data_IF_355622756969
#
_entry.id   IF_355622756969
#
_cell.length_a   1.000
_cell.length_b   1.000
_cell.length_c   1.000
_cell.angle_alpha   90.00
_cell.angle_beta   90.00
_cell.angle_gamma   90.00
#
_symmetry.space_group_name_H-M   'P 1'
#
loop_
_entity.id
_entity.type
_entity.pdbx_description
1 polymer ?
#
# COMPACT_ATOMS: atom_id res chain seq x y z
N UNK A 1 -9.65 -5.26 -33.68
CA UNK A 1 -8.60 -5.51 -32.80
C UNK A 1 -8.80 -4.80 -31.87
N UNK A 2 -9.08 -4.93 -30.57
CA UNK A 2 -9.86 -4.22 -29.64
C UNK A 2 -8.84 -2.95 -29.11
N UNK A 3 -9.20 -1.95 -28.45
CA UNK A 3 -8.71 -0.63 -27.86
C UNK A 3 -7.42 -1.53 -27.06
N UNK A 4 -7.53 -2.48 -26.73
CA UNK A 4 -6.59 -2.44 -25.35
C UNK A 4 -4.63 -2.94 -25.98
N UNK A 5 -4.80 -2.96 -26.91
CA UNK A 5 -3.45 -3.01 -27.29
C UNK A 5 -2.28 -1.48 -27.69
N UNK A 6 -2.81 -0.31 -27.11
CA UNK A 6 -2.08 1.11 -27.47
C UNK A 6 -0.90 0.99 -26.32
N UNK A 7 -1.43 1.10 -25.02
CA UNK A 7 -0.36 1.44 -23.76
C UNK A 7 -0.04 -0.41 -23.20
N UNK A 8 0.83 -0.91 -23.68
CA UNK A 8 1.21 -2.42 -23.04
C UNK A 8 1.21 -2.68 -21.71
N UNK A 9 1.28 -1.53 -20.68
CA UNK A 9 1.26 -1.19 -19.13
C UNK A 9 0.46 -1.44 -18.47
N UNK A 10 -0.92 -0.19 -19.39
CA UNK A 10 -1.34 -0.33 -18.53
C UNK A 10 -2.95 -1.38 -17.90
N UNK A 11 -3.04 -2.12 -19.25
CA UNK A 11 -4.21 -3.70 -18.20
C UNK A 11 -3.44 -4.38 -16.99
N UNK A 12 -1.93 -4.35 -17.22
CA UNK A 12 -1.19 -5.24 -16.39
C UNK A 12 -1.06 -4.75 -14.50
N UNK A 13 -0.69 -3.23 -15.22
CA UNK A 13 -0.65 -2.33 -14.03
C UNK A 13 -1.85 -2.11 -13.31
N UNK A 14 -3.11 -1.81 -13.58
CA UNK A 14 -4.74 -1.81 -13.03
C UNK A 14 -4.67 -3.01 -12.50
N UNK A 15 -4.16 -4.27 -12.62
CA UNK A 15 -4.45 -5.80 -12.16
C UNK A 15 -3.35 -5.49 -10.47
N UNK A 16 -2.29 -5.30 -10.88
CA UNK A 16 -1.40 -4.56 -9.72
C UNK A 16 -1.82 -3.92 -9.21
N UNK A 17 -2.28 -2.95 -9.33
CA UNK A 17 -2.89 -1.88 -8.24
C UNK A 17 -3.99 -2.10 -7.58
N UNK A 18 -4.82 -3.73 -8.22
CA UNK A 18 -5.88 -4.37 -7.25
C UNK A 18 -5.36 -4.92 -6.25
N UNK A 19 -4.24 -5.93 -6.50
CA UNK A 19 -3.94 -6.15 -5.70
C UNK A 19 -2.80 -5.57 -4.53
N UNK A 20 -2.21 -4.75 -4.82
CA UNK A 20 -1.77 -3.57 -4.21
C UNK A 20 -2.86 -3.04 -2.65
N UNK A 21 -4.24 -2.73 -3.36
CA UNK A 21 -4.79 -2.20 -2.33
C UNK A 21 -5.69 -3.81 -1.49
N UNK A 22 -5.52 -4.59 -2.05
CA UNK A 22 -5.91 -5.73 -1.34
C UNK A 22 -4.83 -6.34 0.39
N UNK A 23 -3.76 -5.89 -0.72
CA UNK A 23 -2.48 -5.90 0.66
C UNK A 23 -2.45 -4.75 1.42
N UNK A 24 -2.60 -3.82 0.97
CA UNK A 24 -3.09 -2.55 1.70
C UNK A 24 -4.22 -2.93 2.86
N UNK A 25 -5.25 -3.59 2.49
CA UNK A 25 -6.22 -4.13 3.48
C UNK A 25 -5.96 -4.73 4.72
N UNK A 26 -5.14 -5.49 3.84
CA UNK A 26 -4.63 -6.75 5.11
C UNK A 26 -3.71 -5.95 6.03
N UNK A 27 -2.83 -5.03 5.81
CA UNK A 27 -1.80 -4.58 6.55
C UNK A 27 -2.45 -3.89 7.43
N UNK A 28 -3.38 -2.69 6.57
CA UNK A 28 -4.45 -1.95 7.58
C UNK A 28 -5.09 -2.64 9.18
N UNK A 29 -5.64 -3.89 8.85
CA UNK A 29 -6.35 -4.96 9.58
C UNK A 29 -4.98 -5.02 10.57
N UNK A 30 -3.52 -5.68 10.14
CA UNK A 30 -2.64 -5.51 11.44
C UNK A 30 -2.61 -4.76 12.16
N UNK A 31 -2.26 -3.23 11.97
CA UNK A 31 -1.88 -2.03 12.30
C UNK A 31 -3.66 -2.16 13.24
N UNK A 32 -4.52 -2.08 12.86
CA UNK A 32 -6.20 -2.07 13.81
C UNK A 32 -5.56 -2.88 15.21
N UNK A 33 -5.20 -3.86 14.91
CA UNK A 33 -4.92 -5.03 16.20
C UNK A 33 -3.69 -4.25 16.89
N UNK A 34 -2.87 -4.48 16.43
CA UNK A 34 -2.06 -3.54 17.08
C UNK A 34 -2.54 -2.57 18.17
N UNK A 35 -3.05 -1.59 17.33
CA UNK A 35 -3.76 -0.01 18.32
C UNK A 35 -4.46 -0.43 19.28
N UNK A 36 -5.38 -1.72 19.01
CA UNK A 36 -6.26 -2.47 19.68
C UNK A 36 -5.84 -2.96 21.23
N UNK A 37 -4.69 -3.94 20.60
CA UNK A 37 -3.46 -4.29 21.98
C UNK A 37 -3.19 -3.50 22.35
N UNK A 38 -2.88 -2.36 22.08
CA UNK A 38 -1.58 -1.51 23.39
C UNK A 38 -2.48 -0.35 23.35
N UNK A 39 -3.76 -0.25 23.15
CA UNK A 39 -4.63 0.50 23.98
C UNK A 39 -5.33 -0.20 25.10
N UNK A 40 -5.77 -1.66 24.81
CA UNK A 40 -5.73 -2.43 26.14
C UNK A 40 -4.89 -3.12 27.32
N UNK A 41 -3.53 -2.73 26.40
CA UNK A 41 -2.65 -2.77 27.47
C UNK A 41 -2.71 -1.60 28.64
N UNK A 42 -2.67 -0.67 27.84
CA UNK A 42 -2.86 1.09 28.67
C UNK A 42 -3.72 0.73 29.77
N UNK A 43 -5.44 0.96 28.95
CA UNK A 43 -6.16 0.42 29.87
C UNK A 43 -5.96 -0.61 30.97
N UNK A 44 -5.64 -1.12 30.75
CA UNK A 44 -5.11 -2.41 31.85
C UNK A 44 -4.29 -2.17 33.29
N UNK A 45 -2.57 -1.21 32.76
CA UNK A 45 -2.01 -0.43 33.35
C UNK A 45 -2.47 0.96 34.25
N UNK A 46 -3.45 1.20 33.79
CA UNK A 46 -4.41 2.31 34.42
C UNK A 46 -5.28 2.62 36.13
N UNK A 47 -5.10 3.31 36.21
CA UNK A 47 -5.69 3.34 37.52
C UNK A 47 -7.24 3.43 37.54
N UNK A 48 -8.00 3.26 36.58
CA UNK A 48 -9.33 2.96 36.14
C UNK A 48 -9.82 1.54 36.28
N UNK A 49 -8.85 0.15 36.40
CA UNK A 49 -8.47 -1.22 36.87
C UNK A 49 -9.26 -1.02 38.03
N UNK A 50 -9.05 -0.08 39.43
CA UNK A 50 -9.85 -0.36 40.38
C UNK A 50 -9.62 -1.50 41.16
N UNK A 51 -10.47 -2.02 41.94
CA UNK A 51 -10.45 -3.61 42.58
C UNK A 51 -10.18 -4.59 41.89
N UNK A 52 -9.30 -5.00 40.47
CA UNK A 52 -9.01 -6.06 40.05
C UNK A 52 -7.52 -5.63 40.23
N UNK A 53 -6.62 -4.10 40.17
CA UNK A 53 -5.54 -4.10 40.35
C UNK A 53 -4.48 -5.25 41.12
N UNK A 54 -5.60 -5.22 42.65
CA UNK A 54 -5.05 -6.09 43.62
C UNK A 54 -4.87 -7.77 42.71
N UNK A 55 -5.41 -7.86 41.54
CA UNK A 55 -4.88 -9.22 41.17
C UNK A 55 -3.25 -9.15 39.84
N UNK A 56 -2.74 -8.68 40.54
CA UNK A 56 -1.46 -8.69 39.71
C UNK A 56 -0.65 -10.31 38.75
N UNK A 57 -1.27 -11.15 39.25
CA UNK A 57 -0.90 -11.94 38.37
C UNK A 57 -1.96 -12.09 36.86
N UNK A 58 -3.26 -11.34 37.41
CA UNK A 58 -4.27 -11.82 36.19
C UNK A 58 -3.78 -10.35 35.56
N UNK A 59 -3.42 -9.31 35.73
CA UNK A 59 -3.17 -8.24 34.64
C UNK A 59 -1.76 -8.34 34.23
N UNK A 60 -0.76 -9.16 34.96
CA UNK A 60 0.77 -9.45 34.12
C UNK A 60 0.42 -10.22 33.02
N UNK A 61 -0.22 -11.55 33.46
CA UNK A 61 -0.73 -12.37 32.43
C UNK A 61 -1.65 -11.86 31.03
N UNK A 62 -2.70 -11.49 31.25
CA UNK A 62 -3.45 -10.51 30.04
C UNK A 62 -2.72 -9.38 29.40
N UNK A 63 -1.51 -8.37 30.40
CA UNK A 63 -0.72 -7.85 29.72
C UNK A 63 0.23 -8.20 28.56
N UNK A 64 0.69 -9.49 29.05
CA UNK A 64 1.28 -10.33 28.31
C UNK A 64 1.01 -10.96 27.14
N UNK A 65 -0.04 -10.87 27.17
CA UNK A 65 -0.99 -11.95 25.85
C UNK A 65 -1.38 -11.07 24.91
N UNK A 66 -1.83 -9.91 25.05
CA UNK A 66 -1.93 -8.34 23.93
C UNK A 66 -0.56 -7.73 23.63
N UNK A 67 0.27 -7.92 24.17
CA UNK A 67 1.83 -7.84 23.79
C UNK A 67 2.31 -8.66 22.74
N UNK A 68 2.16 -10.00 23.26
CA UNK A 68 2.10 -11.46 22.14
C UNK A 68 1.57 -11.29 21.07
N UNK A 69 0.53 -10.85 20.90
CA UNK A 69 -0.62 -10.54 20.12
C UNK A 69 -0.05 -9.31 19.15
N UNK A 70 0.50 -8.27 19.64
CA UNK A 70 0.58 -6.64 19.45
C UNK A 70 2.14 -7.32 18.41
N UNK A 71 3.05 -7.69 18.91
CA UNK A 71 4.24 -8.56 18.31
C UNK A 71 3.86 -9.13 17.18
N UNK A 72 2.63 -10.63 17.04
CA UNK A 72 2.50 -11.19 15.98
C UNK A 72 2.11 -10.56 14.97
N UNK A 73 1.05 -9.32 15.11
CA UNK A 73 0.61 -8.66 14.12
C UNK A 73 1.63 -7.75 13.32
N UNK A 74 2.81 -7.20 14.27
CA UNK A 74 3.49 -6.70 14.16
C UNK A 74 4.75 -7.16 12.88
N UNK A 75 4.63 -8.17 12.91
CA UNK A 75 5.18 -9.22 12.15
C UNK A 75 4.53 -9.99 11.08
N UNK A 76 3.11 -9.82 11.22
CA UNK A 76 2.28 -10.06 9.92
C UNK A 76 2.48 -8.81 8.97
N UNK A 77 2.10 -7.37 9.97
CA UNK A 77 2.51 -6.45 9.05
C UNK A 77 3.49 -6.26 8.12
N UNK A 78 4.93 -6.58 8.63
CA UNK A 78 6.18 -6.80 7.54
C UNK A 78 5.97 -7.79 6.50
N UNK A 79 5.66 -8.89 6.73
CA UNK A 79 5.11 -9.75 5.74
C UNK A 79 3.88 -8.81 4.56
N UNK A 80 3.15 -8.46 4.92
CA UNK A 80 2.15 -7.34 4.01
C UNK A 80 3.24 -6.57 3.36
N UNK A 81 3.96 -5.86 4.04
CA UNK A 81 4.81 -4.62 3.27
C UNK A 81 5.44 -5.57 2.23
N UNK A 82 6.64 -6.93 2.94
CA UNK A 82 7.20 -7.56 2.00
C UNK A 82 6.34 -7.60 0.35
N UNK A 83 5.07 -8.64 0.62
CA UNK A 83 4.01 -8.73 -0.24
C UNK A 83 3.79 -7.44 -1.12
N UNK A 84 3.68 -5.96 -0.75
CA UNK A 84 4.02 -5.24 -1.54
C UNK A 84 5.56 -4.74 -2.29
N UNK A 85 6.28 -5.03 -2.12
CA UNK A 85 7.51 -4.87 -2.25
C UNK A 85 7.55 -5.40 -3.67
N UNK A 86 7.19 -7.00 -3.53
CA UNK A 86 6.87 -8.03 -4.46
C UNK A 86 6.25 -7.26 -5.89
N UNK A 87 4.60 -6.72 -4.88
CA UNK A 87 3.79 -6.09 -6.28
C UNK A 87 4.27 -5.25 -6.84
N UNK A 88 5.14 -3.94 -6.10
CA UNK A 88 5.80 -3.09 -6.99
C UNK A 88 6.45 -3.52 -7.45
N UNK A 89 8.04 -4.71 -7.57
CA UNK A 89 8.73 -5.21 -8.50
C UNK A 89 8.33 -5.50 -9.70
N UNK A 90 6.88 -6.36 -9.79
CA UNK A 90 5.96 -6.84 -10.65
C UNK A 90 5.67 -5.63 -11.39
N UNK A 91 5.23 -4.26 -10.77
CA UNK A 91 5.17 -3.01 -11.74
C UNK A 91 6.03 -2.35 -12.10
N UNK A 92 6.95 -2.45 -11.55
CA UNK A 92 8.77 -2.14 -11.94
C UNK A 92 8.98 -2.58 -13.64
N UNK A 93 8.81 -4.23 -13.28
CA UNK A 93 9.63 -4.77 -14.34
C UNK A 93 8.21 -4.63 -16.00
N UNK A 94 7.42 -3.99 -15.97
CA UNK A 94 6.55 -3.65 -16.98
C UNK A 94 7.27 -2.28 -17.74
N UNK A 95 8.42 -2.03 -17.33
CA UNK A 95 9.15 -1.23 -18.14
C UNK A 95 10.11 -1.70 -19.21
N UNK A 96 10.18 -3.10 -18.73
CA UNK A 96 11.01 -3.81 -19.95
C UNK A 96 10.11 -5.02 -20.69
N UNK A 97 9.08 -4.54 -20.58
CA UNK A 97 7.87 -5.88 -21.37
C UNK A 97 8.78 -5.41 -23.01
N UNK A 98 8.60 -6.30 -23.75
CA UNK A 98 8.71 -7.01 -25.06
C UNK A 98 7.67 -6.62 -25.67
N UNK A 99 6.16 -5.99 -25.19
CA UNK A 99 5.39 -6.00 -25.86
C UNK A 99 5.72 -4.03 -26.41
N UNK A 100 6.22 -3.55 -25.55
CA UNK A 100 7.18 -2.07 -25.80
C UNK A 100 7.36 -2.14 -26.96
N UNK A 101 8.26 -3.25 -27.37
CA UNK A 101 9.43 -2.91 -29.06
C UNK A 101 7.99 -2.79 -30.19
N UNK A 102 6.78 -3.02 -29.78
CA UNK A 102 5.68 -2.70 -31.39
C UNK A 102 5.21 -1.70 -31.78
N UNK A 103 5.88 -0.59 -30.16
CA UNK A 103 5.29 0.79 -30.60
C UNK A 103 6.16 1.44 -31.36
N UNK A 104 5.28 2.53 -32.06
CA UNK A 104 6.67 3.37 -32.63
C UNK A 104 7.25 4.14 -31.52
N UNK A 105 8.60 4.51 -31.55
CA UNK A 105 9.55 5.42 -30.76
C UNK A 105 9.19 6.06 -29.39
N UNK A 106 8.66 7.18 -30.37
CA UNK A 106 7.86 8.63 -29.62
C UNK A 106 6.85 8.49 -28.70
N UNK A 107 5.51 6.98 -28.90
CA UNK A 107 4.97 6.55 -28.38
C UNK A 107 5.35 5.96 -27.27
N UNK A 108 6.17 4.65 -27.55
CA UNK A 108 6.76 3.97 -26.23
C UNK A 108 7.54 5.47 -25.23
N UNK A 109 8.46 6.25 -25.61
CA UNK A 109 8.86 7.11 -24.62
C UNK A 109 7.76 7.69 -23.92
N UNK A 110 6.70 8.41 -24.46
CA UNK A 110 5.62 9.11 -23.91
C UNK A 110 4.78 8.22 -22.74
N UNK A 111 4.58 6.63 -23.07
CA UNK A 111 3.45 5.75 -22.04
C UNK A 111 5.03 5.52 -20.78
N UNK A 112 6.16 5.04 -21.39
CA UNK A 112 7.24 4.89 -20.44
C UNK A 112 7.54 5.85 -19.45
N UNK A 113 7.53 7.66 -19.64
CA UNK A 113 7.49 8.46 -18.86
C UNK A 113 6.23 8.36 -17.69
N UNK A 114 4.65 8.16 -18.31
CA UNK A 114 3.89 8.18 -18.00
C UNK A 114 4.04 6.80 -16.82
N UNK A 115 4.49 5.80 -17.24
CA UNK A 115 4.69 4.75 -16.14
C UNK A 115 5.58 4.72 -15.08
N UNK A 116 6.99 5.72 -15.11
CA UNK A 116 7.82 6.24 -14.52
C UNK A 116 6.71 6.65 -13.68
N UNK A 117 6.15 8.02 -13.86
CA UNK A 117 5.51 8.99 -12.86
C UNK A 117 4.56 7.95 -11.79
N UNK A 118 3.82 7.10 -12.31
CA UNK A 118 3.02 6.30 -11.78
C UNK A 118 4.15 5.51 -10.93
N UNK A 119 4.87 4.92 -11.11
CA UNK A 119 6.14 3.81 -10.41
C UNK A 119 6.80 5.23 -9.00
N UNK A 120 6.81 6.23 -9.57
CA UNK A 120 7.32 6.89 -8.25
C UNK A 120 6.40 6.81 -7.43
N UNK A 121 4.79 6.99 -7.65
CA UNK A 121 4.32 7.49 -6.34
C UNK A 121 3.86 6.32 -5.43
N UNK A 122 4.45 5.00 -6.26
CA UNK A 122 4.05 3.73 -5.78
C UNK A 122 5.38 3.20 -4.82
N UNK A 123 6.24 3.80 -5.48
CA UNK A 123 7.73 3.87 -4.18
C UNK A 123 7.98 4.57 -3.31
N UNK A 124 7.10 5.87 -3.09
CA UNK A 124 7.17 6.68 -2.29
C UNK A 124 6.36 5.99 -0.97
N UNK A 125 5.13 5.79 -1.76
CA UNK A 125 4.24 4.89 -0.74
C UNK A 125 4.81 3.70 0.21
N UNK A 126 5.74 3.03 -0.89
CA UNK A 126 6.10 1.86 -0.40
C UNK A 126 7.19 1.63 0.41
N UNK A 127 8.14 2.75 0.86
CA UNK A 127 9.20 3.65 1.67
C UNK A 127 8.48 3.81 2.81
N UNK A 128 7.11 5.12 2.76
CA UNK A 128 6.71 5.30 4.00
C UNK A 128 5.67 4.02 4.33
N UNK A 129 5.26 2.99 3.79
CA UNK A 129 4.77 1.52 4.72
C UNK A 129 5.97 0.96 5.52
N UNK A 130 7.00 1.17 4.70
CA UNK A 130 8.24 0.17 5.25
C UNK A 130 8.74 1.05 6.89
N UNK A 131 8.71 2.20 6.66
CA UNK A 131 9.50 3.01 7.43
C UNK A 131 8.34 2.57 8.64
N UNK A 132 6.74 2.53 8.18
CA UNK A 132 5.83 2.28 9.70
C UNK A 132 6.10 0.75 10.46
N UNK A 133 6.08 -0.18 8.94
CA UNK A 133 6.26 -1.50 9.82
C UNK A 133 7.62 -1.75 10.58
N UNK A 134 8.79 -0.62 10.15
CA UNK A 134 9.87 -1.01 10.80
C UNK A 134 9.37 -0.48 12.97
N UNK A 135 9.00 0.64 12.31
CA UNK A 135 8.94 1.27 13.82
C UNK A 135 7.37 0.49 14.74
N UNK A 136 6.65 -0.34 14.05
CA UNK A 136 6.20 -0.53 15.08
C UNK A 136 5.88 -1.68 15.94
N UNK A 137 7.29 -2.06 15.90
CA UNK A 137 8.00 -3.04 16.47
C UNK A 137 8.49 -2.54 18.05
N UNK A 138 9.05 -1.39 18.16
CA UNK A 138 9.24 -0.58 18.97
C UNK A 138 8.20 0.46 19.91
N UNK A 139 6.67 0.14 18.77
CA UNK A 139 6.03 1.67 19.17
C UNK A 139 5.00 1.09 20.68
N UNK A 140 5.40 1.76 21.82
CA UNK A 140 4.17 1.62 23.11
C UNK A 140 3.37 2.44 22.98
N UNK A 141 3.26 3.89 22.47
CA UNK A 141 2.34 4.80 22.65
C UNK A 141 0.76 4.53 20.90
N UNK A 142 -0.38 3.99 22.04
CA UNK A 142 -1.37 4.34 21.61
C UNK A 142 -1.82 5.74 20.28
N UNK A 143 -1.42 6.72 20.62
CA UNK A 143 -1.67 7.38 19.66
C UNK A 143 -0.73 8.10 18.57
N UNK A 144 1.10 7.16 18.32
CA UNK A 144 1.34 7.14 17.48
C UNK A 144 0.66 5.54 16.75
N UNK A 145 0.36 4.92 17.36
CA UNK A 145 0.20 3.86 16.30
C UNK A 145 -0.87 3.71 15.43
N UNK A 146 -2.20 5.30 16.01
CA UNK A 146 -3.39 5.79 15.59
C UNK A 146 -3.14 6.35 14.32
N UNK A 147 -1.59 7.35 14.53
CA UNK A 147 -1.30 7.93 13.76
C UNK A 147 -1.35 7.11 12.26
N UNK A 148 0.07 6.02 12.41
CA UNK A 148 0.36 5.31 11.54
C UNK A 148 -0.87 4.72 10.85
N UNK A 149 -1.78 4.09 11.49
CA UNK A 149 -3.22 4.06 11.05
C UNK A 149 -3.93 4.70 9.92
N UNK A 150 -3.87 5.97 10.36
CA UNK A 150 -4.43 6.73 9.40
C UNK A 150 -3.48 7.05 8.34
N UNK A 151 -2.29 7.69 8.47
CA UNK A 151 -1.36 7.37 7.46
C UNK A 151 -1.44 6.11 6.47
N UNK A 152 -1.37 4.73 6.86
CA UNK A 152 -1.82 3.93 6.18
C UNK A 152 -3.02 3.56 5.29
N UNK A 153 -4.08 4.45 5.96
CA UNK A 153 -5.03 4.27 5.13
C UNK A 153 -5.22 5.23 3.89
N UNK A 154 -4.77 6.54 4.30
CA UNK A 154 -4.34 7.87 3.00
C UNK A 154 -3.89 7.29 1.63
N UNK A 155 -2.66 6.44 2.26
CA UNK A 155 -1.66 6.68 0.88
C UNK A 155 -1.46 7.72 0.47
N UNK A 156 -0.99 8.53 1.24
CA UNK A 156 -0.74 10.03 0.92
C UNK A 156 -0.01 10.33 -0.43
N UNK A 157 1.07 9.82 -0.48
CA UNK A 157 1.98 9.36 -1.76
C UNK A 157 1.10 8.63 -3.38
N UNK A 158 0.13 8.24 -3.32
CA UNK A 158 -0.50 7.79 -4.35
C UNK A 158 -1.84 8.75 -4.45
N UNK A 159 -1.47 9.74 -5.56
CA UNK A 159 -2.82 10.94 -6.32
C UNK A 159 -3.18 9.69 -7.17
N UNK A 160 -4.48 10.05 -6.41
CA UNK A 160 -5.52 9.06 -7.54
C UNK A 160 -5.87 9.18 -8.75
N UNK A 161 -6.34 11.12 -8.04
CA UNK A 161 -6.36 11.88 -9.24
C UNK A 161 -5.85 12.02 -10.22
N UNK A 162 -4.17 12.12 -10.04
CA UNK A 162 -3.96 12.05 -11.30
C UNK A 162 -3.39 11.13 -11.93
N UNK A 163 -4.06 9.60 -11.39
CA UNK A 163 -3.55 8.56 -12.09
C UNK A 163 -4.85 8.48 -12.97
N UNK A 164 -6.14 9.15 -12.64
CA UNK A 164 -7.31 9.52 -13.02
C UNK A 164 -7.28 9.68 -14.81
N UNK A 165 -6.31 10.96 -14.58
CA UNK A 165 -6.05 11.81 -15.61
C UNK A 165 -4.94 11.56 -16.59
N UNK A 166 -3.96 10.60 -15.98
CA UNK A 166 -3.07 9.63 -16.99
C UNK A 166 -3.57 8.37 -17.51
N UNK A 167 -4.50 8.20 -17.15
CA UNK A 167 -5.38 6.84 -17.63
C UNK A 167 -6.26 7.95 -18.80
N UNK A 168 -6.49 8.88 -18.50
CA UNK A 168 -7.85 9.56 -19.26
C UNK A 168 -6.81 9.86 -20.74
N UNK A 169 -5.31 10.51 -20.43
CA UNK A 169 -5.06 10.99 -21.21
C UNK A 169 -5.04 9.87 -22.35
N UNK A 170 -3.92 8.46 -21.61
CA UNK A 170 -3.59 7.35 -22.64
C UNK A 170 -5.14 7.02 -23.88
N UNK A 171 -6.18 6.67 -22.63
CA UNK A 171 -7.47 6.71 -24.34
C UNK A 171 -7.98 7.77 -24.56
N UNK A 172 -7.81 9.37 -24.07
CA UNK A 172 -7.84 10.15 -25.28
C UNK A 172 -6.94 10.01 -26.72
N UNK A 173 -5.35 9.55 -26.75
CA UNK A 173 -4.77 9.60 -27.08
C UNK A 173 -5.09 8.45 -28.20
N UNK A 174 -6.06 7.25 -27.93
CA UNK A 174 -6.43 6.24 -28.34
C UNK A 174 -7.17 6.93 -29.77
N UNK A 175 -8.01 7.03 -29.03
CA UNK A 175 -9.61 7.89 -29.87
C UNK A 175 -9.40 8.74 -30.76
N UNK A 176 -8.75 9.86 -30.88
CA UNK A 176 -7.59 10.39 -32.15
C UNK A 176 -6.89 9.82 -32.75
N UNK A 177 -6.40 8.27 -32.87
CA UNK A 177 -5.62 7.40 -33.50
C UNK A 177 -6.29 7.13 -34.02
N UNK A 178 -7.90 6.23 -33.87
CA UNK A 178 -8.95 5.80 -34.55
C UNK A 178 -9.44 6.24 -35.31
N UNK A 179 -9.65 7.70 -35.39
CA UNK A 179 -10.42 8.21 -36.25
C UNK A 179 -9.56 9.24 -37.03
N UNK A 180 -7.79 8.77 -37.40
CA UNK A 180 -7.65 9.03 -38.31
C UNK A 180 -7.63 8.08 -39.86
N UNK A 181 -8.31 9.42 -41.15
CA UNK A 181 -8.79 8.01 -41.96
C UNK A 181 -7.19 7.66 -42.43
N UNK A 182 -7.33 6.11 -43.06
CA UNK A 182 -6.02 5.57 -43.65
C UNK A 182 -5.85 6.44 -45.30
N UNK A 183 -5.39 6.94 -45.16
CA UNK A 183 -4.63 7.72 -46.55
C UNK A 183 -4.04 6.71 -47.24
#
# INVERSE_FOLDING_TARGET
MAARDACWWLSPWKKLDQEWQAACARGQQQLAKVADSVQKTTYLTGEHWGSLADCEHLQYRASSRLWDLAHRCSKRLQDEVDGLADIYARMHRLISDDQANRLDEKRRQRYEMILLEVLSMYEHELVAKSLIASDIFECFKHETVTIYLASWQMQPHIDRQRLEELETLIQNDLHYQTQKPRR
#
